data_IF_613760347088
#
_entry.id   IF_613760347088
#
_cell.length_a   1.000
_cell.length_b   1.000
_cell.length_c   1.000
_cell.angle_alpha   90.00
_cell.angle_beta   90.00
_cell.angle_gamma   90.00
#
_symmetry.space_group_name_H-M   'P 1'
#
loop_
_entity.id
_entity.type
_entity.pdbx_description
1 polymer ?
#
# COMPACT_ATOMS: atom_id res chain seq x y z
N UNK A 1 -3.22 22.65 -28.52
CA UNK A 1 -4.33 21.81 -27.94
C UNK A 1 -3.94 21.67 -26.88
N UNK A 2 -4.56 22.29 -25.89
CA UNK A 2 -4.11 22.47 -24.16
C UNK A 2 -4.94 21.37 -23.93
N UNK A 3 -4.63 20.32 -23.37
CA UNK A 3 -5.37 19.25 -22.77
C UNK A 3 -5.89 19.97 -21.72
N UNK A 4 -6.96 20.26 -21.44
CA UNK A 4 -7.39 20.33 -20.09
C UNK A 4 -7.24 19.38 -18.86
N UNK A 5 -6.32 19.39 -18.30
CA UNK A 5 -6.34 18.32 -17.06
C UNK A 5 -7.33 18.19 -16.11
N UNK A 6 -8.48 17.86 -16.25
CA UNK A 6 -9.54 17.65 -15.48
C UNK A 6 -9.24 17.53 -13.94
N UNK A 7 -9.16 19.18 -13.31
CA UNK A 7 -9.16 18.55 -11.47
C UNK A 7 -10.17 17.89 -10.98
N UNK A 8 -10.03 16.58 -10.74
CA UNK A 8 -10.48 15.58 -9.95
C UNK A 8 -10.36 16.47 -9.02
N UNK A 9 -11.03 16.98 -8.26
CA UNK A 9 -11.26 17.80 -6.83
C UNK A 9 -12.03 16.17 -6.20
N UNK A 10 -12.41 16.14 -4.93
CA UNK A 10 -12.99 15.40 -3.69
C UNK A 10 -14.38 15.01 -4.25
N UNK A 11 -15.16 15.57 -5.35
CA UNK A 11 -16.10 15.44 -6.04
C UNK A 11 -16.37 13.74 -7.20
N UNK A 12 -14.93 13.92 -7.41
CA UNK A 12 -15.05 12.60 -8.64
C UNK A 12 -14.29 11.82 -7.92
N UNK A 13 -14.26 11.21 -7.05
CA UNK A 13 -14.35 9.68 -6.47
C UNK A 13 -15.30 9.33 -5.94
N UNK A 14 -15.26 7.62 -6.48
CA UNK A 14 -16.52 6.96 -6.81
C UNK A 14 -16.68 6.91 -5.20
N UNK A 15 -18.28 6.66 -4.74
CA UNK A 15 -18.89 6.44 -3.19
C UNK A 15 -18.09 5.81 -2.14
N UNK A 16 -17.29 4.89 -2.40
CA UNK A 16 -16.47 3.90 -1.62
C UNK A 16 -15.25 4.14 -1.16
N UNK A 17 -15.02 5.17 -2.16
CA UNK A 17 -13.47 5.66 -1.79
C UNK A 17 -13.67 6.96 -1.05
N UNK A 18 -14.84 7.68 -1.09
CA UNK A 18 -15.10 9.05 -0.56
C UNK A 18 -15.21 9.04 0.93
N UNK A 19 -15.81 7.37 0.92
CA UNK A 19 -16.25 6.72 2.63
C UNK A 19 -14.61 7.00 2.82
N UNK A 20 -14.03 6.00 2.72
CA UNK A 20 -12.43 6.23 2.77
C UNK A 20 -11.45 7.20 3.08
N UNK A 21 -11.44 8.45 2.09
CA UNK A 21 -10.87 9.32 1.97
C UNK A 21 -11.17 10.42 3.30
N UNK A 22 -12.14 10.08 3.28
CA UNK A 22 -13.04 10.79 4.71
C UNK A 22 -12.44 10.40 6.42
N UNK A 23 -12.56 8.78 6.10
CA UNK A 23 -11.97 8.32 7.67
C UNK A 23 -10.06 8.24 7.37
N UNK A 24 -9.58 8.75 6.58
CA UNK A 24 -8.35 8.73 6.84
C UNK A 24 -8.04 10.42 6.46
N UNK A 25 -8.76 11.13 6.52
CA UNK A 25 -8.55 12.68 7.42
C UNK A 25 -8.48 13.43 5.74
N UNK A 26 -8.76 13.41 4.91
CA UNK A 26 -9.19 13.90 3.59
C UNK A 26 -7.73 14.18 3.17
N UNK A 27 -7.15 13.91 2.55
CA UNK A 27 -5.83 14.66 2.01
C UNK A 27 -5.92 15.61 0.83
N UNK A 28 -5.62 17.02 0.54
CA UNK A 28 -6.14 17.36 -0.86
C UNK A 28 -5.27 16.36 -1.97
N UNK A 29 -6.53 16.24 -2.46
CA UNK A 29 -5.92 15.27 -3.66
C UNK A 29 -5.02 16.15 -4.94
N UNK A 30 -5.56 17.06 -5.01
CA UNK A 30 -4.65 17.54 -6.24
C UNK A 30 -3.05 17.87 -6.18
N UNK A 31 -2.92 17.94 -4.41
CA UNK A 31 -0.96 17.97 -4.27
C UNK A 31 -0.57 16.62 -4.64
N UNK A 32 -1.50 15.28 -4.74
CA UNK A 32 -1.03 14.17 -4.61
C UNK A 32 -0.68 13.41 -6.09
N UNK A 33 -1.19 14.37 -7.24
CA UNK A 33 -1.35 13.69 -8.49
C UNK A 33 -0.20 13.16 -8.88
N UNK A 34 0.17 12.08 -10.11
CA UNK A 34 0.95 11.63 -10.64
C UNK A 34 1.04 13.00 -11.76
N UNK A 35 2.66 13.05 -12.23
CA UNK A 35 3.41 13.44 -13.25
C UNK A 35 3.81 12.51 -14.15
N UNK A 36 3.40 12.11 -15.33
CA UNK A 36 3.73 11.53 -15.81
C UNK A 36 4.96 11.72 -17.76
N UNK A 37 4.81 13.11 -17.85
CA UNK A 37 5.29 13.98 -18.91
C UNK A 37 5.93 14.90 -17.98
N UNK A 38 7.07 15.23 -18.98
CA UNK A 38 8.56 16.44 -18.38
C UNK A 38 9.67 15.56 -18.62
N UNK A 39 10.65 16.64 -17.83
CA UNK A 39 11.84 15.76 -17.26
C UNK A 39 11.54 14.82 -16.57
N UNK A 40 12.48 13.81 -16.61
CA UNK A 40 12.75 12.79 -15.67
C UNK A 40 12.67 12.99 -14.47
N UNK A 41 13.12 13.64 -13.87
CA UNK A 41 13.97 13.99 -12.27
C UNK A 41 12.06 14.57 -11.63
N UNK A 42 11.07 15.29 -12.58
CA UNK A 42 9.75 15.93 -12.02
C UNK A 42 8.85 14.92 -12.07
N UNK A 43 9.04 13.92 -12.88
CA UNK A 43 8.21 12.96 -12.84
C UNK A 43 7.57 12.09 -11.98
N UNK A 44 6.13 11.93 -11.49
CA UNK A 44 5.79 10.99 -9.80
C UNK A 44 5.40 10.01 -10.32
N UNK A 45 5.41 8.81 -10.52
CA UNK A 45 4.00 7.98 -10.88
C UNK A 45 4.63 6.43 -10.25
N UNK A 46 3.27 6.10 -9.66
CA UNK A 46 3.54 4.10 -9.46
C UNK A 46 2.79 4.58 -8.34
N UNK A 47 2.33 3.02 -7.81
CA UNK A 47 1.80 2.63 -6.22
C UNK A 47 2.69 3.13 -5.13
N UNK A 48 1.58 4.07 -4.25
CA UNK A 48 2.38 4.30 -3.13
C UNK A 48 1.12 3.76 -2.13
N UNK A 49 2.21 3.30 -0.43
CA UNK A 49 1.64 3.15 0.45
C UNK A 49 0.00 3.87 0.74
N UNK A 50 -0.76 3.07 0.93
CA UNK A 50 -1.93 3.64 1.31
C UNK A 50 -3.02 4.25 -0.26
N UNK A 51 -2.63 4.13 -0.99
CA UNK A 51 -3.24 4.16 -2.26
C UNK A 51 -4.84 3.66 -2.07
N UNK A 52 -5.81 4.18 -3.12
CA UNK A 52 -7.10 3.84 -3.01
C UNK A 52 -6.62 3.04 -4.45
N UNK A 53 -7.18 1.61 -4.53
CA UNK A 53 -6.88 1.15 -6.07
C UNK A 53 -8.45 0.14 -5.84
N UNK A 54 -8.69 -0.39 -7.12
CA UNK A 54 -9.11 -1.05 -7.90
C UNK A 54 -8.75 -2.22 -8.41
N UNK A 55 -8.79 -3.71 -8.09
CA UNK A 55 -7.97 -4.90 -8.76
C UNK A 55 -9.59 -5.58 -9.50
N UNK A 56 -9.29 -5.64 -10.66
CA UNK A 56 -10.15 -7.25 -11.65
C UNK A 56 -9.59 -8.28 -11.17
N UNK A 57 -10.32 -9.27 -10.52
CA UNK A 57 -9.98 -10.84 -10.46
C UNK A 57 -10.52 -11.25 -11.95
N UNK A 58 -9.16 -12.36 -11.95
CA UNK A 58 -10.06 -13.18 -13.27
C UNK A 58 -10.84 -14.13 -12.59
N UNK A 59 -12.40 -13.97 -13.20
CA UNK A 59 -13.28 -14.83 -12.85
C UNK A 59 -13.72 -16.44 -13.12
N UNK A 60 -12.67 -16.82 -13.53
CA UNK A 60 -12.38 -18.20 -13.34
C UNK A 60 -12.01 -18.79 -11.56
N UNK A 61 -10.91 -17.57 -11.03
CA UNK A 61 -10.79 -18.03 -9.85
C UNK A 61 -11.85 -18.09 -8.77
N UNK A 62 -13.24 -17.47 -9.26
CA UNK A 62 -14.00 -17.19 -8.18
C UNK A 62 -15.16 -17.74 -8.79
N UNK A 63 -16.34 -17.54 -7.68
CA UNK A 63 -17.40 -18.59 -6.98
C UNK A 63 -18.62 -17.83 -8.12
N UNK A 64 -19.41 -18.69 -8.72
CA UNK A 64 -20.38 -18.27 -9.90
C UNK A 64 -21.09 -16.89 -9.26
N UNK A 65 -21.60 -16.51 -10.04
CA UNK A 65 -22.03 -15.12 -9.79
C UNK A 65 -21.49 -13.86 -8.86
N UNK A 66 -20.32 -14.26 -8.48
CA UNK A 66 -19.41 -13.19 -7.96
C UNK A 66 -18.85 -12.41 -8.58
N UNK A 67 -19.20 -10.51 -8.05
CA UNK A 67 -18.43 -9.70 -9.06
C UNK A 67 -17.44 -9.50 -8.67
N UNK A 68 -16.38 -9.56 -9.99
CA UNK A 68 -15.12 -9.78 -9.88
C UNK A 68 -13.89 -8.28 -9.68
N UNK A 69 -14.45 -7.72 -8.86
CA UNK A 69 -13.90 -6.09 -8.47
C UNK A 69 -14.09 -6.26 -7.10
N UNK A 70 -12.54 -6.17 -6.64
CA UNK A 70 -12.29 -6.02 -5.31
C UNK A 70 -11.90 -4.34 -5.13
N UNK A 71 -12.49 -3.27 -4.18
CA UNK A 71 -12.06 -2.44 -3.92
C UNK A 71 -11.72 -1.81 -2.67
N UNK A 72 -10.46 -1.19 -2.78
CA UNK A 72 -9.80 -0.39 -1.00
C UNK A 72 -8.54 0.22 -1.23
N UNK A 73 -8.08 0.10 -0.09
CA UNK A 73 -6.94 1.16 0.51
C UNK A 73 -5.68 0.07 0.48
N UNK A 74 -4.61 0.22 -0.39
CA UNK A 74 -3.62 -0.89 -0.75
C UNK A 74 -2.52 -0.28 0.98
N UNK A 75 -2.83 -1.70 1.64
CA UNK A 75 -1.75 -2.44 2.66
C UNK A 75 -0.18 -2.26 2.51
N UNK A 76 -0.16 -3.32 1.46
CA UNK A 76 1.30 -4.00 1.12
C UNK A 76 0.94 -5.00 -0.33
N UNK A 77 1.89 -4.62 -0.65
CA UNK A 77 2.65 -5.21 -2.12
C UNK A 77 3.98 -6.26 -1.81
N UNK A 78 3.66 -7.56 -1.71
CA UNK A 78 4.84 -8.72 -1.57
C UNK A 78 5.07 -9.25 -3.37
N UNK A 79 5.47 -10.29 -3.13
CA UNK A 79 6.02 -10.27 -4.52
C UNK A 79 4.93 -11.36 -5.00
N UNK A 80 4.92 -11.96 -4.84
CA UNK A 80 3.27 -13.05 -4.81
C UNK A 80 1.74 -12.72 -4.59
N UNK A 81 1.79 -10.94 -4.04
CA UNK A 81 0.45 -10.90 -2.89
C UNK A 81 0.28 -9.45 -3.01
N UNK A 82 -0.72 -9.17 -2.92
CA UNK A 82 -1.19 -7.97 -2.75
C UNK A 82 -2.58 -7.78 -1.80
N UNK A 83 -2.06 -6.71 -0.62
CA UNK A 83 -2.51 -6.32 0.31
C UNK A 83 -3.81 -5.37 0.47
N UNK A 84 -4.82 -5.97 0.44
CA UNK A 84 -5.94 -4.39 0.79
C UNK A 84 -6.65 -4.50 2.29
N UNK A 85 -6.95 -3.37 2.24
CA UNK A 85 -7.92 -2.84 3.31
C UNK A 85 -9.26 -2.43 2.41
N UNK A 86 -10.29 -3.56 2.43
CA UNK A 86 -11.13 -3.27 1.34
C UNK A 86 -12.34 -2.44 1.63
N UNK A 87 -13.23 -2.20 1.35
CA UNK A 87 -14.53 -1.10 1.37
C UNK A 87 -15.67 -1.60 2.32
N UNK A 88 -15.60 -2.72 2.81
CA UNK A 88 -16.32 -3.01 4.18
C UNK A 88 -15.59 -3.17 5.43
N UNK A 89 -14.40 -2.34 5.54
CA UNK A 89 -13.34 -3.22 6.22
C UNK A 89 -12.63 -3.99 6.87
N UNK A 90 -12.37 -4.93 5.94
CA UNK A 90 -11.96 -6.35 5.92
C UNK A 90 -10.67 -6.39 5.36
N UNK A 91 -9.29 -6.68 5.75
CA UNK A 91 -8.05 -7.62 5.36
C UNK A 91 -8.46 -8.45 4.04
N UNK A 92 -7.61 -8.05 2.78
CA UNK A 92 -8.07 -9.03 1.81
C UNK A 92 -6.32 -8.93 1.58
N UNK A 93 -5.76 -10.44 1.39
CA UNK A 93 -4.32 -10.79 0.47
C UNK A 93 -4.97 -11.60 -0.57
N UNK A 94 -4.76 -11.10 -1.54
CA UNK A 94 -5.12 -11.41 -3.06
C UNK A 94 -3.51 -12.37 -3.60
N UNK A 95 -3.80 -13.23 -4.13
CA UNK A 95 -2.65 -14.00 -5.46
C UNK A 95 -2.38 -12.81 -6.47
N UNK A 96 -1.36 -12.48 -6.77
CA UNK A 96 -1.42 -11.73 -7.90
C UNK A 96 -1.33 -12.72 -9.71
N UNK A 97 -1.11 -14.12 -9.35
CA UNK A 97 -1.68 -14.98 -10.12
C UNK A 97 -2.59 -14.45 -10.90
N UNK A 98 -3.76 -14.34 -10.00
CA UNK A 98 -5.73 -14.05 -10.09
C UNK A 98 -5.84 -12.78 -10.75
N UNK A 99 -4.97 -11.84 -10.84
CA UNK A 99 -5.37 -10.29 -10.62
C UNK A 99 -5.37 -9.94 -12.66
N UNK A 100 -6.05 -9.66 -12.94
CA UNK A 100 -6.40 -9.25 -14.40
C UNK A 100 -5.62 -7.99 -14.38
N UNK A 101 -6.32 -6.84 -13.77
CA UNK A 101 -6.28 -5.52 -13.71
C UNK A 101 -6.06 -5.00 -12.44
N UNK A 102 -5.12 -3.81 -12.22
CA UNK A 102 -4.84 -3.20 -11.04
C UNK A 102 -5.18 -1.73 -11.45
N UNK A 103 -6.21 -1.22 -11.11
CA UNK A 103 -6.17 0.36 -11.13
C UNK A 103 -6.23 1.24 -10.19
N UNK A 104 -5.24 2.45 -10.45
CA UNK A 104 -5.09 3.66 -9.27
C UNK A 104 -6.54 4.13 -9.18
N UNK A 105 -7.03 4.54 -8.30
CA UNK A 105 -8.40 5.06 -7.93
C UNK A 105 -7.88 6.54 -7.88
N UNK A 106 -6.94 6.87 -6.53
CA UNK A 106 -6.07 8.46 -6.36
C UNK A 106 -4.52 7.77 -5.17
N UNK A 107 -4.18 8.47 -5.13
CA UNK A 107 -3.29 8.86 -3.65
C UNK A 107 -3.65 9.09 -2.85
N UNK A 108 -3.25 9.23 -1.49
CA UNK A 108 -3.96 9.19 -0.07
C UNK A 108 -2.46 9.96 0.52
N UNK A 109 -0.80 9.38 -0.15
CA UNK A 109 0.04 10.16 0.67
C UNK A 109 0.97 10.57 -0.79
N UNK A 110 2.15 11.13 0.00
CA UNK A 110 2.95 11.55 -0.67
C UNK A 110 3.83 10.50 -1.25
N UNK A 111 4.73 10.79 -2.44
CA UNK A 111 5.31 9.96 -3.27
C UNK A 111 6.72 9.96 -1.86
N UNK A 112 7.19 8.61 -1.89
CA UNK A 112 8.17 8.01 -0.97
C UNK A 112 9.07 9.09 -0.57
N UNK A 113 10.00 9.62 -1.23
CA UNK A 113 10.98 10.49 -0.99
C UNK A 113 10.34 11.65 -0.68
N UNK A 114 9.50 12.21 -0.15
CA UNK A 114 8.64 13.34 0.21
C UNK A 114 7.96 13.32 1.23
N UNK A 115 7.65 11.62 1.56
CA UNK A 115 7.02 11.50 2.84
C UNK A 115 7.86 11.24 4.27
N UNK A 116 8.32 12.63 4.76
CA UNK A 116 9.14 12.41 5.95
C UNK A 116 8.54 11.48 7.04
N UNK A 117 7.32 11.35 7.18
CA UNK A 117 6.52 10.47 8.25
C UNK A 117 6.72 9.27 7.52
N UNK A 118 6.48 8.70 6.49
CA UNK A 118 7.40 7.02 6.22
C UNK A 118 8.28 7.25 6.70
N UNK A 119 9.29 8.07 6.00
CA UNK A 119 10.86 7.75 6.26
C UNK A 119 11.22 7.98 7.39
N UNK A 120 10.93 8.29 8.53
CA UNK A 120 11.27 8.22 10.18
C UNK A 120 10.46 7.28 11.16
N UNK A 121 9.11 6.76 10.27
CA UNK A 121 8.90 5.53 11.00
C UNK A 121 9.62 4.08 10.31
N UNK A 122 9.96 3.91 8.81
CA UNK A 122 11.03 2.92 8.77
C UNK A 122 12.48 2.89 9.18
N UNK A 123 12.84 4.14 9.34
CA UNK A 123 14.11 3.89 10.52
C UNK A 123 13.81 3.93 11.53
N UNK A 124 12.80 4.12 12.09
CA UNK A 124 12.48 3.25 13.78
C UNK A 124 11.87 2.28 13.52
N UNK A 125 11.68 1.43 12.56
CA UNK A 125 11.26 0.12 12.73
C UNK A 125 12.24 -0.90 12.26
N UNK A 126 13.31 -0.46 11.66
CA UNK A 126 14.77 -0.73 11.16
C UNK A 126 15.73 -0.91 12.81
N UNK A 127 15.63 0.15 13.24
CA UNK A 127 16.10 0.37 14.43
C UNK A 127 15.66 -0.58 15.94
N UNK A 128 13.89 -0.47 15.85
CA UNK A 128 13.66 -1.85 16.54
C UNK A 128 13.58 -3.27 16.46
N UNK A 129 13.66 -3.57 15.14
CA UNK A 129 14.10 -4.99 14.90
C UNK A 129 15.29 -5.04 15.16
N UNK A 130 16.32 -4.42 14.85
CA UNK A 130 18.00 -4.65 15.07
C UNK A 130 18.02 -4.71 16.55
N UNK A 131 17.38 -4.06 17.72
CA UNK A 131 17.10 -4.28 19.07
C UNK A 131 17.02 -5.29 19.46
N UNK A 132 15.26 -5.81 18.84
CA UNK A 132 15.02 -7.17 18.80
C UNK A 132 16.02 -8.51 18.76
N UNK A 133 16.37 -8.48 17.95
CA UNK A 133 17.68 -9.43 17.56
C UNK A 133 18.64 -9.65 18.17
N UNK A 134 19.14 -8.20 18.53
CA UNK A 134 20.46 -8.15 19.73
C UNK A 134 19.78 -8.59 21.22
N UNK A 135 18.92 -8.64 21.70
CA UNK A 135 18.19 -8.78 22.59
C UNK A 135 17.98 -10.32 22.82
N UNK A 136 17.59 -11.42 21.83
CA UNK A 136 17.52 -12.47 21.29
C UNK A 136 18.42 -13.31 21.09
N UNK A 137 19.83 -13.05 20.91
CA UNK A 137 21.27 -13.20 20.38
C UNK A 137 21.79 -13.42 22.01
N UNK A 138 21.72 -12.13 22.92
CA UNK A 138 22.37 -11.95 24.29
C UNK A 138 21.34 -13.19 25.39
N UNK A 139 19.75 -13.26 24.74
CA UNK A 139 19.38 -14.66 25.62
C UNK A 139 20.15 -16.08 24.95
N UNK A 140 20.43 -15.83 23.32
CA UNK A 140 21.40 -17.71 23.59
C UNK A 140 22.32 -17.96 24.18
N UNK A 141 22.80 -16.60 23.58
CA UNK A 141 24.79 -16.53 24.45
C UNK A 141 24.63 -16.73 26.11
N UNK A 142 23.79 -16.83 26.48
CA UNK A 142 23.25 -17.23 28.20
C UNK A 142 23.05 -18.51 28.51
N UNK A 143 22.55 -19.02 27.65
CA UNK A 143 21.97 -20.82 27.47
C UNK A 143 23.30 -21.79 26.96
N UNK A 144 24.33 -21.51 27.01
CA UNK A 144 25.60 -22.69 26.95
C UNK A 144 26.40 -22.54 27.94
N UNK A 145 26.54 -22.95 29.09
CA UNK A 145 27.41 -23.97 29.89
C UNK A 145 27.11 -24.81 30.94
N UNK A 146 26.62 -25.86 30.06
CA UNK A 146 26.44 -27.49 30.58
C UNK A 146 26.12 -27.96 29.99
N UNK A 147 26.59 -28.86 28.88
CA UNK A 147 26.75 -30.26 28.47
C UNK A 147 27.85 -30.44 28.22
N UNK A 148 28.56 -30.80 29.02
CA UNK A 148 30.01 -31.34 28.81
C UNK A 148 29.56 -33.04 29.20
N UNK A 149 29.73 -33.97 28.44
CA UNK A 149 29.24 -35.31 27.67
C UNK A 149 30.24 -35.79 28.85
N UNK A 150 29.47 -36.81 29.54
CA UNK A 150 29.85 -38.44 30.08
C UNK A 150 29.00 -39.40 30.11
#
# INVERSE_FOLDING_TARGET
MSGEESERDSGDLPEWATKIHQEYGEPKLSELRDIFLGPLIGRKSGLRKDDLIEILLDSRALPKNTEPYLRGMLVGTSRNVIEIWDENGDFRSIARDVIVQLRLITHLRKPYIEDKELLTFEKEEIRRRSNLHEEAERQVDGRDDNHVWD
#
